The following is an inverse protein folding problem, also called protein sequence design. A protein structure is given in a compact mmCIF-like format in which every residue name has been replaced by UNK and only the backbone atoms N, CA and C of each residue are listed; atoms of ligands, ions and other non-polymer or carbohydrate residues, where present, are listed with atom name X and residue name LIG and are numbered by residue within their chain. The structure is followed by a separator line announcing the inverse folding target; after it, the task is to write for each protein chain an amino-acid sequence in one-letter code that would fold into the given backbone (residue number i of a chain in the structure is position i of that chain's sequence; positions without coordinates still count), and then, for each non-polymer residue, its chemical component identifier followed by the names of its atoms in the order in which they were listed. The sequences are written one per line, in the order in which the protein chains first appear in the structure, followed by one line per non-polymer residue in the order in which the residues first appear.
data_IF_022034523583
#
_entry.id   IF_022034523583
#
_cell.length_a   1.000
_cell.length_b   1.000
_cell.length_c   1.000
_cell.angle_alpha   90.00
_cell.angle_beta   90.00
_cell.angle_gamma   90.00
#
_symmetry.space_group_name_H-M   'P 1'
#
loop_
_entity.id
_entity.type
_entity.pdbx_description
1 polymer ?
#
# COMPACT_ATOMS: atom_id res chain seq x y z
N UNK A 1 -3.05 -19.30 -20.96
CA UNK A 1 -1.99 -19.69 -19.68
C UNK A 1 -0.95 -19.27 -19.37
N UNK A 2 -0.44 -19.10 -20.49
CA UNK A 2 1.26 -18.41 -20.62
C UNK A 2 1.37 -17.52 -19.89
N UNK A 3 0.13 -16.39 -19.99
CA UNK A 3 0.50 -15.26 -19.61
C UNK A 3 0.20 -14.69 -17.88
N UNK A 4 -0.41 -15.40 -17.48
CA UNK A 4 -0.94 -15.14 -15.89
C UNK A 4 0.57 -14.32 -15.16
N UNK A 5 1.60 -15.46 -15.24
CA UNK A 5 3.05 -14.65 -14.55
C UNK A 5 3.73 -13.17 -15.13
N UNK A 6 3.06 -13.31 -16.27
CA UNK A 6 3.76 -11.69 -16.78
C UNK A 6 2.44 -10.48 -16.88
N UNK A 7 1.46 -10.46 -15.98
CA UNK A 7 0.05 -9.84 -15.69
C UNK A 7 0.72 -8.74 -14.85
N UNK A 8 0.29 -7.71 -15.32
CA UNK A 8 0.58 -6.48 -14.06
C UNK A 8 0.19 -6.99 -12.52
N UNK A 9 -0.55 -7.48 -12.24
CA UNK A 9 -1.25 -7.50 -10.77
C UNK A 9 -0.03 -8.74 -10.19
N UNK A 10 0.37 -9.53 -10.71
CA UNK A 10 1.43 -10.20 -10.24
C UNK A 10 2.82 -9.54 -10.16
N UNK A 11 3.29 -8.67 -11.28
CA UNK A 11 4.54 -7.85 -11.52
C UNK A 11 4.40 -6.99 -9.93
N UNK A 12 3.62 -6.55 -9.51
CA UNK A 12 3.00 -5.56 -8.27
C UNK A 12 3.21 -6.50 -7.43
N UNK A 13 2.52 -7.20 -7.31
CA UNK A 13 3.07 -8.06 -5.94
C UNK A 13 4.45 -8.42 -5.77
N UNK A 14 4.99 -8.63 -7.09
CA UNK A 14 6.36 -9.38 -6.51
C UNK A 14 7.09 -8.05 -6.25
N UNK A 15 7.08 -6.86 -6.86
CA UNK A 15 7.59 -5.60 -6.70
C UNK A 15 7.35 -5.78 -4.82
N UNK A 16 6.47 -5.33 -4.43
CA UNK A 16 5.90 -5.49 -2.98
C UNK A 16 6.25 -7.08 -1.89
N UNK A 17 6.74 -7.73 -2.50
CA UNK A 17 7.04 -8.89 -1.60
C UNK A 17 8.18 -8.81 -0.88
N UNK A 18 9.23 -7.78 -1.11
CA UNK A 18 10.81 -7.32 -0.16
C UNK A 18 9.68 -5.62 0.63
N UNK A 19 10.12 -5.83 1.85
CA UNK A 19 10.08 -5.32 3.11
C UNK A 19 11.32 -3.65 2.86
N UNK A 20 12.41 -3.96 2.06
CA UNK A 20 12.91 -2.25 1.73
C UNK A 20 12.30 -1.79 0.50
N UNK A 21 11.43 -2.31 -0.34
CA UNK A 21 10.84 -1.73 -1.30
C UNK A 21 9.80 -1.42 -0.54
N UNK A 22 9.13 -2.23 -0.28
CA UNK A 22 7.56 -1.00 1.02
C UNK A 22 7.67 -0.07 1.38
N UNK A 23 9.08 -0.09 2.54
CA UNK A 23 9.65 0.98 2.92
C UNK A 23 9.94 2.03 2.27
N UNK A 24 10.35 2.03 0.95
CA UNK A 24 10.90 2.94 -0.01
C UNK A 24 9.83 3.33 -0.40
N UNK A 25 8.82 2.98 -1.20
CA UNK A 25 7.43 3.25 -1.06
C UNK A 25 6.57 4.13 -0.12
N UNK A 26 6.56 3.32 1.14
CA UNK A 26 6.18 4.68 2.23
C UNK A 26 6.85 5.62 2.65
N UNK A 27 8.32 6.08 2.00
CA UNK A 27 9.04 7.38 2.06
C UNK A 27 8.55 8.01 1.13
N UNK A 28 8.21 7.47 -0.34
CA UNK A 28 7.56 8.56 -1.77
C UNK A 28 6.20 8.58 -1.66
N UNK A 29 5.09 8.31 -0.63
CA UNK A 29 4.25 8.50 -0.16
C UNK A 29 4.18 10.07 0.83
N UNK A 30 5.26 9.79 1.31
CA UNK A 30 5.36 11.95 1.93
C UNK A 30 5.46 12.61 0.72
N UNK A 31 6.31 12.48 -0.50
CA UNK A 31 6.54 13.20 -0.92
C UNK A 31 7.42 12.49 -2.40
N UNK A 32 7.97 13.36 -3.20
CA UNK A 32 8.97 13.02 -4.22
C UNK A 32 10.13 13.58 -3.44
N UNK A 33 11.70 12.57 -3.99
CA UNK A 33 12.86 12.44 -2.81
C UNK A 33 13.62 12.39 -4.09
N UNK A 34 15.00 12.62 -4.07
CA UNK A 34 16.41 12.42 -4.40
C UNK A 34 16.77 11.12 -4.45
N UNK A 35 17.49 10.06 -5.25
CA UNK A 35 17.64 8.63 -4.65
C UNK A 35 18.57 8.89 -3.59
N UNK A 36 19.62 9.84 -3.54
CA UNK A 36 20.74 9.83 -2.83
C UNK A 36 19.56 9.84 -1.49
N UNK A 37 18.68 11.03 -1.04
CA UNK A 37 18.25 10.99 0.08
C UNK A 37 17.01 9.97 0.60
N UNK A 38 16.73 9.47 -1.14
CA UNK A 38 15.71 8.12 -0.29
C UNK A 38 16.67 7.33 0.43
N UNK A 39 18.28 6.96 -0.14
CA UNK A 39 18.63 5.24 0.46
C UNK A 39 19.27 5.83 1.69
N UNK A 40 19.49 7.09 2.44
CA UNK A 40 19.96 8.07 3.74
C UNK A 40 19.35 6.62 4.87
N UNK A 41 18.30 6.34 4.84
CA UNK A 41 17.87 5.84 5.93
C UNK A 41 17.86 3.60 5.93
N UNK A 42 18.45 3.74 4.76
CA UNK A 42 18.73 2.57 4.52
C UNK A 42 20.44 1.93 5.01
N UNK A 43 20.54 0.91 5.77
CA UNK A 43 21.61 0.61 5.91
C UNK A 43 22.14 -0.50 4.89
N UNK A 44 21.99 -0.14 3.53
CA UNK A 44 22.45 -0.80 2.48
C UNK A 44 23.14 -0.30 1.10
N UNK A 45 23.78 -0.38 0.49
CA UNK A 45 24.51 0.10 -0.33
C UNK A 45 24.03 0.44 -1.41
N UNK A 46 24.48 1.49 -2.24
CA UNK A 46 23.81 2.30 -3.26
C UNK A 46 23.69 1.54 -4.47
N UNK A 47 24.13 0.17 -4.74
CA UNK A 47 23.85 -0.61 -6.00
C UNK A 47 22.70 -1.15 -5.34
N UNK A 48 22.22 -1.69 -4.25
CA UNK A 48 21.65 -2.55 -3.54
C UNK A 48 19.97 -1.58 -4.01
N UNK A 49 20.04 -0.16 -3.44
CA UNK A 49 18.79 0.56 -3.24
C UNK A 49 18.80 0.65 -5.06
N UNK A 50 19.52 0.80 -5.88
CA UNK A 50 19.31 0.88 -7.24
C UNK A 50 18.66 -0.41 -7.79
N UNK A 51 19.11 -1.81 -7.49
CA UNK A 51 18.48 -2.65 -7.82
C UNK A 51 16.92 -2.67 -7.40
N UNK A 52 16.65 -2.17 -6.19
CA UNK A 52 15.08 -2.15 -5.82
C UNK A 52 14.33 -1.01 -6.30
N UNK A 53 15.13 0.20 -6.60
CA UNK A 53 14.02 1.07 -7.53
C UNK A 53 14.20 0.23 -9.05
N UNK A 54 14.93 -0.23 -9.73
CA UNK A 54 14.51 -0.28 -11.02
C UNK A 54 13.11 -1.25 -10.96
N UNK A 55 12.90 -2.63 -10.10
CA UNK A 55 12.23 -3.28 -9.31
C UNK A 55 10.78 -2.98 -9.61
N UNK A 56 11.11 -1.53 -8.72
CA UNK A 56 9.55 -0.46 -8.46
C UNK A 56 9.41 0.24 -9.79
N UNK A 57 10.29 0.15 -10.20
CA UNK A 57 10.31 1.10 -11.69
C UNK A 57 9.65 0.22 -13.25
N UNK A 58 9.88 -1.01 -12.87
CA UNK A 58 9.30 -2.04 -13.95
C UNK A 58 8.36 -2.42 -13.73
N UNK A 59 7.50 -2.37 -12.45
CA UNK A 59 6.51 -2.65 -12.14
C UNK A 59 5.21 -1.62 -11.89
N UNK A 60 5.68 -0.34 -12.65
CA UNK A 60 5.22 1.30 -12.65
C UNK A 60 4.48 1.73 -11.44
N UNK A 61 5.42 1.55 -10.27
CA UNK A 61 5.13 1.58 -9.02
C UNK A 61 5.98 3.25 -9.17
N UNK A 62 6.77 3.26 -9.27
CA UNK A 62 7.68 4.58 -9.69
C UNK A 62 8.17 5.22 -10.54
N UNK A 63 8.62 6.62 -10.65
CA UNK A 63 8.74 6.98 -11.71
C UNK A 63 10.20 7.87 -11.28
N UNK A 64 11.04 7.87 -12.54
CA UNK A 64 12.42 8.58 -11.58
C UNK A 64 12.66 9.67 -13.11
N UNK A 65 12.52 10.48 -12.57
CA UNK A 65 13.12 12.05 -13.31
C UNK A 65 14.23 11.68 -13.90
N UNK A 66 14.18 12.30 -15.21
CA UNK A 66 15.88 12.58 -15.71
C UNK A 66 16.80 14.24 -15.70
N UNK A 67 16.72 14.46 -14.84
CA UNK A 67 17.23 15.66 -14.28
C UNK A 67 18.66 15.17 -14.28
N UNK A 68 19.67 15.57 -14.76
CA UNK A 68 20.57 15.14 -14.23
C UNK A 68 21.24 15.05 -13.11
N UNK A 69 21.10 16.11 -12.26
CA UNK A 69 21.95 16.36 -11.20
C UNK A 69 20.96 15.80 -9.86
N UNK A 70 19.77 16.16 -10.00
CA UNK A 70 18.50 15.63 -9.05
C UNK A 70 17.68 14.07 -8.85
N UNK A 71 17.28 13.78 -10.17
CA UNK A 71 17.20 12.38 -10.61
C UNK A 71 16.21 11.85 -9.29
N UNK A 72 14.59 13.22 -9.14
CA UNK A 72 13.74 12.77 -8.10
C UNK A 72 13.13 11.16 -8.65
N UNK A 73 12.66 10.47 -7.83
CA UNK A 73 11.71 9.31 -7.54
C UNK A 73 10.30 9.86 -7.35
N UNK A 74 9.59 9.29 -7.68
CA UNK A 74 7.92 9.50 -7.65
C UNK A 74 7.34 8.13 -7.39
N UNK A 75 6.21 8.04 -6.63
CA UNK A 75 5.22 7.51 -6.27
C UNK A 75 4.19 7.10 -7.43
N UNK A 76 3.68 6.20 -8.35
CA UNK A 76 2.83 6.05 -8.96
C UNK A 76 2.10 5.09 -8.42
N UNK A 77 0.73 5.58 -7.63
CA UNK A 77 -0.22 5.16 -7.29
C UNK A 77 -1.11 4.01 -7.86
N UNK A 78 -1.45 3.92 -9.12
CA UNK A 78 -1.81 3.39 -10.25
C UNK A 78 -2.07 1.44 -9.82
N UNK A 79 -0.77 1.29 -9.50
CA UNK A 79 -1.10 -0.42 -9.55
C UNK A 79 -0.82 -0.59 -8.34
N UNK A 80 -0.84 0.20 -6.98
CA UNK A 80 -1.58 -0.14 -5.88
C UNK A 80 -3.16 0.18 -5.59
N UNK A 81 -3.39 1.03 -6.60
CA UNK A 81 -4.82 0.83 -6.45
C UNK A 81 -5.51 -0.18 -7.12
N UNK A 82 -4.98 -0.86 -8.38
CA UNK A 82 -5.14 -2.24 -8.67
C UNK A 82 -4.89 -3.20 -7.72
N UNK A 83 -4.21 -3.30 -6.90
CA UNK A 83 -3.78 -4.34 -6.06
C UNK A 83 -5.53 -4.24 -4.94
N UNK A 84 -5.43 -2.86 -4.61
CA UNK A 84 -6.79 -2.83 -3.63
C UNK A 84 -7.61 -3.00 -4.41
N UNK A 85 -8.02 -2.71 -5.72
CA UNK A 85 -9.44 -3.84 -6.54
C UNK A 85 -9.64 -4.88 -6.42
N UNK A 86 -8.43 -5.14 -6.38
CA UNK A 86 -8.31 -7.13 -6.50
C UNK A 86 -8.75 -7.91 -4.79
N UNK A 87 -8.00 -6.88 -4.21
CA UNK A 87 -8.75 -7.23 -2.46
C UNK A 87 -9.78 -6.97 -2.22
N UNK A 88 -10.70 -5.97 -2.54
CA UNK A 88 -11.73 -5.45 -2.51
C UNK A 88 -12.71 -6.51 -2.82
N UNK A 89 -12.76 -7.66 -3.44
CA UNK A 89 -13.65 -9.15 -3.92
C UNK A 89 -13.57 -10.04 -2.75
N UNK A 90 -12.39 -9.78 -1.82
CA UNK A 90 -12.57 -10.74 -0.97
C UNK A 90 -12.80 -9.74 0.78
N UNK A 91 -13.21 -8.47 0.65
CA UNK A 91 -13.62 -7.89 1.67
C UNK A 91 -15.18 -8.39 2.51
N UNK A 92 -16.02 -8.55 1.85
CA UNK A 92 -16.91 -9.57 2.83
C UNK A 92 -16.69 -10.43 3.99
N UNK A 93 -15.03 -11.57 3.53
CA UNK A 93 -14.82 -12.04 4.59
C UNK A 93 -13.98 -11.76 5.51
N UNK A 94 -13.56 -10.06 6.12
CA UNK A 94 -13.38 -9.48 7.29
C UNK A 94 -14.46 -8.65 7.80
N UNK A 95 -14.63 -8.00 6.90
CA UNK A 95 -16.54 -7.05 6.98
C UNK A 95 -16.89 -8.02 7.66
N UNK A 96 -17.84 -8.93 7.55
CA UNK A 96 -18.73 -9.22 7.95
C UNK A 96 -18.54 -9.45 9.73
N UNK A 97 -17.27 -9.35 9.94
CA UNK A 97 -16.91 -9.78 11.15
C UNK A 97 -16.85 -8.65 12.03
N UNK A 98 -16.60 -7.20 11.50
CA UNK A 98 -16.62 -5.84 11.70
C UNK A 98 -18.04 -5.12 11.66
N UNK A 99 -19.00 -5.85 10.60
CA UNK A 99 -20.56 -5.66 10.81
C UNK A 99 -21.59 -6.19 11.94
N UNK A 100 -20.70 -7.70 11.94
CA UNK A 100 -21.40 -8.44 13.08
C UNK A 100 -21.25 -7.20 14.77
N UNK A 101 -20.05 -6.72 14.92
CA UNK A 101 -19.78 -6.09 16.11
C UNK A 101 -19.96 -4.94 15.96
N UNK A 102 -20.03 -4.10 14.69
CA UNK A 102 -20.72 -2.98 14.65
C UNK A 102 -22.75 -3.16 15.00
N UNK A 103 -23.43 -4.18 14.43
CA UNK A 103 -24.58 -4.66 15.04
C UNK A 103 -24.38 -4.78 16.21
N UNK A 104 -23.95 -5.28 17.25
CA UNK A 104 -23.69 -5.93 18.44
C UNK A 104 -23.43 -4.38 19.33
N UNK A 105 -22.41 -3.46 19.09
CA UNK A 105 -22.49 -1.98 19.50
C UNK A 105 -23.72 -1.22 19.33
N UNK A 106 -24.33 -1.15 18.06
CA UNK A 106 -25.50 -0.57 18.06
C UNK A 106 -26.55 -0.94 18.99
N UNK A 107 -26.46 -2.77 19.09
CA UNK A 107 -27.47 -3.25 19.98
C UNK A 107 -27.54 -2.65 21.09
N UNK A 108 -26.03 -3.02 21.79
CA UNK A 108 -25.72 -2.38 23.09
C UNK A 108 -26.55 -0.50 23.54
N UNK A 109 -25.73 -0.25 22.59
CA UNK A 109 -26.14 1.48 22.38
C UNK A 109 -28.01 1.94 22.93
N UNK A 110 -28.59 0.97 22.24
CA UNK A 110 -30.03 0.81 22.27
C UNK A 110 -30.80 0.72 23.21
N UNK A 111 -30.01 -0.44 24.08
CA UNK A 111 -30.50 -1.32 25.59
C UNK A 111 -30.41 0.12 26.50
N UNK A 112 -28.80 0.42 25.98
CA UNK A 112 -28.65 1.93 27.24
C UNK A 112 -29.62 3.15 27.26
N UNK A 113 -29.92 3.17 25.81
CA UNK A 113 -31.04 4.19 25.59
C UNK A 113 -32.47 3.95 26.20
N UNK A 114 -33.08 2.83 25.95
CA UNK A 114 -34.27 2.13 26.38
C UNK A 114 -33.93 2.22 27.79
N UNK A 115 -32.70 2.01 28.70
CA UNK A 115 -32.61 1.99 29.89
C UNK A 115 -32.77 2.94 30.81
N UNK A 116 -31.98 4.06 29.85
CA UNK A 116 -32.37 5.65 30.32
C UNK A 116 -33.57 6.33 30.22
N UNK A 117 -34.17 5.54 29.05
CA UNK A 117 -35.81 6.31 29.27
C UNK A 117 -36.66 5.78 30.17
N UNK A 118 -36.63 4.48 31.06
CA UNK A 118 -36.76 4.00 31.66
C UNK A 118 -36.63 4.06 32.81
N UNK A 119 -35.75 4.88 33.59
CA UNK A 119 -35.78 5.73 34.97
C UNK A 119 -35.94 7.39 34.97
N UNK A 120 -36.71 7.22 33.85
CA UNK A 120 -37.56 8.53 34.12
C UNK A 120 -38.72 8.08 34.36
#
# INVERSE_FOLDING_TARGET
MANYMSDQLSTTFAALSDPTRRAILARLALGETSVKKLSEPFAISAPSITKHLKVLERAGLITRGRDAQWRPCRLEAAPLRAVSEWVENYRRFWDEKFSRLDHYLNDLQKKEKRHARTKR
#
